data_IF_085208317685
#
_entry.id   IF_085208317685
#
_cell.length_a   1.000
_cell.length_b   1.000
_cell.length_c   1.000
_cell.angle_alpha   90.00
_cell.angle_beta   90.00
_cell.angle_gamma   90.00
#
_symmetry.space_group_name_H-M   'P 1'
#
loop_
_entity.id
_entity.type
_entity.pdbx_description
1 polymer ?
#
# COMPACT_ATOMS: atom_id res chain seq x y z
N UNK A 1 -30.18 5.14 11.29
CA UNK A 1 -29.06 5.89 11.73
C UNK A 1 -28.05 5.32 11.49
N UNK A 2 -27.00 5.22 10.09
CA UNK A 2 -25.61 4.22 9.89
C UNK A 2 -24.98 4.05 11.09
N UNK A 3 -23.94 3.03 10.97
CA UNK A 3 -22.97 2.72 12.66
C UNK A 3 -21.86 3.46 11.64
N UNK A 4 -21.17 4.45 12.97
CA UNK A 4 -19.96 5.10 12.95
C UNK A 4 -18.90 4.38 13.37
N UNK A 5 -18.29 3.64 13.03
CA UNK A 5 -16.92 3.16 13.15
C UNK A 5 -16.24 4.29 13.83
N UNK A 6 -15.33 4.06 14.93
CA UNK A 6 -14.10 5.13 15.96
C UNK A 6 -13.50 4.83 15.75
N UNK A 7 -12.82 3.54 14.84
CA UNK A 7 -11.55 3.54 14.02
C UNK A 7 -11.62 4.29 12.76
N UNK A 8 -12.58 4.33 12.26
CA UNK A 8 -12.53 4.95 11.02
C UNK A 8 -12.65 6.66 11.48
N UNK A 9 -13.35 6.93 12.16
CA UNK A 9 -12.77 8.59 12.56
C UNK A 9 -11.67 8.86 13.34
N UNK A 10 -11.11 7.91 13.60
CA UNK A 10 -9.40 8.35 14.37
C UNK A 10 -8.86 8.12 13.06
N UNK A 11 -9.01 7.66 12.19
CA UNK A 11 -8.13 7.16 10.56
C UNK A 11 -8.78 8.76 10.07
N UNK A 12 -9.59 8.83 10.10
CA UNK A 12 -10.13 10.59 8.74
C UNK A 12 -9.03 11.33 10.45
N UNK A 13 -8.81 11.47 11.52
CA UNK A 13 -8.22 12.50 12.18
C UNK A 13 -6.80 12.39 11.93
N UNK A 14 -6.29 10.98 11.58
CA UNK A 14 -5.14 10.91 11.58
C UNK A 14 -4.01 11.47 10.20
N UNK A 15 -5.35 11.04 8.95
CA UNK A 15 -4.93 11.46 7.83
C UNK A 15 -4.85 13.19 7.71
N UNK A 16 -5.80 13.87 8.37
CA UNK A 16 -5.78 15.41 8.19
C UNK A 16 -4.42 15.89 9.17
N UNK A 17 -4.24 15.33 10.06
CA UNK A 17 -3.15 15.34 11.07
C UNK A 17 -1.60 15.10 10.29
N UNK A 18 -1.55 14.29 9.61
CA UNK A 18 -0.16 13.90 8.81
C UNK A 18 -0.28 15.22 7.70
N UNK A 19 -1.49 15.52 6.98
CA UNK A 19 -1.30 16.87 5.92
C UNK A 19 -1.38 18.34 7.04
N UNK A 20 -1.32 18.35 8.01
CA UNK A 20 -1.06 19.45 8.85
C UNK A 20 0.90 19.77 8.92
N UNK A 21 1.06 18.17 9.87
CA UNK A 21 2.27 17.98 9.75
C UNK A 21 3.41 18.24 8.26
N UNK A 22 2.92 17.69 7.72
CA UNK A 22 4.03 18.03 6.00
C UNK A 22 3.47 19.41 5.74
N UNK A 23 2.42 20.14 5.76
CA UNK A 23 2.24 21.56 5.13
C UNK A 23 2.85 22.27 6.21
N UNK A 24 2.85 22.09 7.49
CA UNK A 24 3.77 22.83 8.55
C UNK A 24 5.28 22.81 8.27
N UNK A 25 6.04 21.87 8.36
CA UNK A 25 7.21 21.08 8.39
C UNK A 25 7.43 21.76 6.84
N UNK A 26 6.81 21.51 5.20
CA UNK A 26 7.03 22.24 4.30
C UNK A 26 7.01 23.86 4.27
N UNK A 27 6.34 24.74 5.24
CA UNK A 27 6.15 26.16 5.32
C UNK A 27 7.74 26.15 5.90
N UNK A 28 7.91 25.44 6.70
CA UNK A 28 8.95 26.05 7.69
C UNK A 28 10.31 25.80 6.81
N UNK A 29 10.53 24.82 6.23
CA UNK A 29 11.56 24.71 5.26
C UNK A 29 11.68 26.29 4.10
N UNK A 30 10.72 25.90 4.04
CA UNK A 30 10.17 27.22 2.95
C UNK A 30 11.10 28.95 3.88
N UNK A 31 10.57 28.70 5.04
CA UNK A 31 11.43 30.05 5.47
C UNK A 31 12.68 29.70 5.53
N UNK A 32 13.31 28.52 6.17
CA UNK A 32 14.23 28.16 6.41
C UNK A 32 15.40 28.99 5.32
N UNK A 33 14.68 28.70 3.83
CA UNK A 33 15.43 28.50 2.87
C UNK A 33 15.18 30.47 2.13
N UNK A 34 14.25 30.47 2.78
CA UNK A 34 14.17 32.57 2.50
C UNK A 34 15.01 32.91 3.52
N UNK A 35 15.17 32.41 4.94
CA UNK A 35 16.64 33.33 5.19
C UNK A 35 18.06 32.92 4.85
N UNK A 36 17.92 31.59 4.52
CA UNK A 36 19.32 31.34 4.03
C UNK A 36 19.08 32.12 2.46
N UNK A 37 18.38 32.55 1.81
CA UNK A 37 18.76 33.47 0.62
C UNK A 37 18.88 34.58 0.88
N UNK A 38 18.03 35.11 1.77
CA UNK A 38 18.27 36.89 2.29
C UNK A 38 19.79 36.73 2.94
N UNK A 39 20.48 35.65 3.59
CA UNK A 39 21.94 35.47 4.26
C UNK A 39 22.26 35.64 3.19
N UNK A 40 22.64 35.44 1.44
CA UNK A 40 23.29 35.28 0.34
C UNK A 40 23.48 33.69 0.17
N UNK A 41 22.76 32.87 0.36
CA UNK A 41 22.69 31.68 0.14
C UNK A 41 21.65 31.11 -0.76
N UNK A 42 21.86 29.74 -1.10
CA UNK A 42 21.02 29.22 -2.34
C UNK A 42 19.80 29.19 -2.68
N UNK A 43 19.25 29.72 -3.89
CA UNK A 43 17.61 30.19 -4.22
C UNK A 43 16.71 29.66 -3.46
N UNK A 44 15.20 29.86 -3.65
CA UNK A 44 14.57 29.38 -2.98
C UNK A 44 14.10 27.84 -3.50
N UNK A 45 13.66 27.10 -3.04
CA UNK A 45 12.72 26.32 -4.44
C UNK A 45 11.58 26.33 -3.87
N UNK A 46 10.69 26.47 -5.03
CA UNK A 46 9.02 26.77 -5.10
C UNK A 46 8.40 25.67 -4.72
N UNK A 47 9.01 24.51 -4.36
CA UNK A 47 8.10 23.29 -4.58
C UNK A 47 7.81 22.98 -3.31
N UNK A 48 8.79 23.47 -2.52
CA UNK A 48 7.92 23.64 -0.72
C UNK A 48 6.97 24.44 -0.71
N UNK A 49 7.16 25.78 -1.47
CA UNK A 49 6.00 26.31 -1.13
C UNK A 49 4.45 25.78 -1.73
N UNK A 50 4.33 24.85 -2.66
CA UNK A 50 3.35 24.30 -3.66
C UNK A 50 3.12 22.83 -2.43
N UNK A 51 3.88 22.43 -1.97
CA UNK A 51 3.85 21.44 -1.38
C UNK A 51 3.10 21.73 -0.25
N UNK A 52 3.29 22.95 0.60
CA UNK A 52 2.61 23.64 1.53
C UNK A 52 1.48 23.85 1.47
N UNK A 53 1.15 24.83 0.01
CA UNK A 53 -0.41 24.91 -0.20
C UNK A 53 -1.19 23.65 -0.60
N UNK A 54 -0.28 22.60 -1.03
CA UNK A 54 -1.09 21.51 -1.40
C UNK A 54 -2.29 20.76 0.08
N UNK A 55 -1.34 20.20 0.42
CA UNK A 55 -1.11 19.74 2.24
C UNK A 55 -2.04 20.72 2.49
N UNK A 56 -1.99 21.82 3.07
CA UNK A 56 -3.13 22.48 3.64
C UNK A 56 -4.10 23.04 2.84
N UNK A 57 -4.21 22.29 1.41
CA UNK A 57 -6.10 22.16 0.99
C UNK A 57 -6.17 20.76 1.44
N UNK A 58 -5.53 20.20 1.12
CA UNK A 58 -6.19 18.52 1.62
C UNK A 58 -6.06 18.34 3.12
N UNK A 59 -5.89 18.89 4.44
CA UNK A 59 -6.04 19.10 5.58
C UNK A 59 -7.15 19.72 5.87
N UNK A 60 -7.89 21.13 4.98
CA UNK A 60 -8.86 21.57 5.13
C UNK A 60 -10.04 20.55 4.50
N UNK A 61 -9.80 20.37 3.40
CA UNK A 61 -10.65 19.65 2.40
C UNK A 61 -11.27 18.32 3.20
N UNK A 62 -9.87 17.45 4.06
CA UNK A 62 -9.81 16.33 4.95
C UNK A 62 -10.68 16.23 6.23
N UNK A 63 -11.09 17.53 6.44
CA UNK A 63 -11.46 17.87 7.86
C UNK A 63 -13.33 17.81 7.85
N UNK A 64 -13.26 18.69 6.56
CA UNK A 64 -14.65 18.95 5.69
C UNK A 64 -15.43 17.87 5.53
N UNK A 65 -14.76 17.01 4.78
CA UNK A 65 -15.58 16.01 3.77
C UNK A 65 -16.21 15.04 4.49
N UNK A 66 -17.27 14.78 4.64
CA UNK A 66 -18.53 14.11 5.27
C UNK A 66 -18.22 12.58 3.90
N UNK A 67 -17.99 13.13 2.74
CA UNK A 67 -17.45 11.96 1.83
C UNK A 67 -16.52 11.07 2.50
N UNK A 68 -15.11 11.53 2.85
CA UNK A 68 -14.25 10.95 3.39
C UNK A 68 -14.48 10.25 4.90
N UNK A 69 -14.93 11.03 5.45
CA UNK A 69 -15.66 10.32 6.81
C UNK A 69 -16.75 9.04 6.18
N UNK A 70 -17.13 9.19 5.62
CA UNK A 70 -18.27 7.76 4.83
C UNK A 70 -17.40 6.64 4.43
N UNK A 71 -16.32 7.17 3.86
CA UNK A 71 -15.55 6.47 2.91
C UNK A 71 -14.80 5.23 3.96
N UNK A 72 -14.40 5.72 5.29
CA UNK A 72 -13.27 5.60 6.23
C UNK A 72 -14.09 5.24 7.29
N UNK A 73 -15.21 5.61 7.69
CA UNK A 73 -16.15 4.88 9.25
C UNK A 73 -17.33 4.58 8.94
N UNK A 74 -18.08 4.66 7.86
CA UNK A 74 -19.38 3.67 7.89
C UNK A 74 -19.63 2.53 7.01
N UNK A 75 -20.04 1.37 6.90
CA UNK A 75 -20.46 0.36 6.19
C UNK A 75 -21.88 -0.01 5.54
N UNK A 76 -22.57 1.16 5.32
CA UNK A 76 -23.79 1.18 4.42
C UNK A 76 -23.57 1.10 2.66
N UNK A 77 -24.56 1.01 2.12
CA UNK A 77 -24.57 0.33 0.52
C UNK A 77 -23.68 1.51 -0.21
N UNK A 78 -24.05 2.97 0.23
CA UNK A 78 -23.31 4.05 -0.26
C UNK A 78 -22.07 4.53 -0.31
N UNK A 79 -21.72 3.82 1.27
CA UNK A 79 -20.18 3.44 1.12
C UNK A 79 -19.46 2.57 0.88
N UNK A 80 -20.21 1.71 0.61
CA UNK A 80 -19.36 0.71 -0.17
C UNK A 80 -19.37 1.09 -2.02
N UNK A 81 -20.26 1.65 -2.61
CA UNK A 81 -20.60 2.44 -4.06
C UNK A 81 -19.08 4.08 -3.77
N UNK A 82 -18.90 4.30 -2.59
CA UNK A 82 -18.17 5.23 -2.54
C UNK A 82 -16.80 4.89 -2.71
N UNK A 83 -16.44 3.58 -2.28
CA UNK A 83 -14.81 3.10 -2.05
C UNK A 83 -14.98 2.15 -3.61
N UNK A 84 -16.05 1.61 -4.22
CA UNK A 84 -15.60 1.02 -5.94
C UNK A 84 -15.24 2.44 -6.36
N UNK A 85 -16.33 3.93 -5.86
CA UNK A 85 -15.49 4.53 -7.22
C UNK A 85 -14.00 5.10 -6.80
N UNK A 86 -13.96 5.56 -5.27
CA UNK A 86 -12.72 5.61 -5.05
C UNK A 86 -11.48 4.24 -5.52
N UNK A 87 -11.41 3.12 -5.76
CA UNK A 87 -11.03 2.24 -6.02
C UNK A 87 -10.44 2.24 -7.79
N UNK A 88 -11.52 2.86 -8.19
CA UNK A 88 -11.43 2.93 -10.08
C UNK A 88 -10.78 4.17 -9.84
N UNK A 89 -11.05 5.59 -9.18
CA UNK A 89 -10.03 6.56 -9.38
C UNK A 89 -8.78 6.53 -8.91
N UNK A 90 -8.41 5.96 -8.38
CA UNK A 90 -7.08 5.63 -7.59
C UNK A 90 -6.42 4.27 -9.36
N UNK A 91 -6.84 3.40 -9.55
CA UNK A 91 -6.27 2.92 -10.68
C UNK A 91 -6.03 3.42 -11.67
N UNK A 92 -6.67 4.26 -12.37
CA UNK A 92 -7.26 5.20 -13.40
C UNK A 92 -5.84 6.52 -12.90
N UNK A 93 -5.69 6.72 -11.89
CA UNK A 93 -4.67 7.80 -11.62
C UNK A 93 -3.12 6.88 -11.69
N UNK A 94 -2.94 5.81 -10.97
CA UNK A 94 -1.69 5.24 -11.09
C UNK A 94 -1.83 4.49 -12.26
N UNK A 95 -2.55 4.36 -13.15
CA UNK A 95 -2.37 4.44 -14.96
C UNK A 95 -2.15 5.57 -15.70
N UNK A 96 -2.59 7.02 -15.58
CA UNK A 96 -2.43 8.13 -15.48
C UNK A 96 -0.98 8.78 -15.15
N UNK A 97 -0.65 8.04 -14.04
CA UNK A 97 0.77 8.32 -13.86
C UNK A 97 2.00 7.73 -14.38
N UNK A 98 1.58 6.49 -14.08
CA UNK A 98 2.62 5.61 -14.91
C UNK A 98 2.90 6.15 -17.07
N UNK A 99 1.74 6.25 -17.07
CA UNK A 99 1.44 7.08 -18.52
C UNK A 99 2.67 8.50 -18.94
N UNK A 100 2.31 9.20 -17.80
CA UNK A 100 2.48 10.39 -17.92
C UNK A 100 4.20 10.29 -17.68
N UNK A 101 4.56 9.82 -16.61
CA UNK A 101 6.08 9.84 -16.44
C UNK A 101 6.95 8.69 -17.90
N UNK A 102 6.05 7.67 -18.42
CA UNK A 102 6.67 7.24 -19.62
C UNK A 102 6.87 8.42 -20.66
N UNK A 103 5.72 8.86 -20.75
CA UNK A 103 5.94 9.72 -21.92
C UNK A 103 6.57 11.28 -21.93
N UNK A 104 7.14 11.57 -20.51
CA UNK A 104 7.21 12.16 -20.02
C UNK A 104 8.96 12.23 -20.17
N UNK A 105 9.66 11.11 -19.65
CA UNK A 105 11.25 10.75 -19.73
C UNK A 105 11.46 10.98 -21.44
N UNK A 106 12.47 10.96 -21.22
CA UNK A 106 13.70 11.54 -22.38
C UNK A 106 13.92 10.52 -23.11
N UNK A 107 13.62 9.21 -22.51
CA UNK A 107 14.24 7.66 -22.90
C UNK A 107 13.75 7.01 -21.90
N UNK A 108 14.23 5.00 -22.63
CA UNK A 108 13.77 4.04 -21.67
C UNK A 108 14.61 4.16 -19.81
N UNK A 109 15.99 4.53 -20.46
CA UNK A 109 17.06 4.67 -18.98
C UNK A 109 16.34 5.91 -17.96
N UNK A 110 16.25 6.83 -18.76
CA UNK A 110 15.76 8.41 -18.15
C UNK A 110 14.67 7.67 -16.60
N UNK A 111 13.46 7.09 -17.70
CA UNK A 111 12.05 6.16 -16.76
C UNK A 111 12.91 5.55 -16.08
N UNK A 112 13.80 4.84 -16.01
CA UNK A 112 14.07 3.64 -15.18
C UNK A 112 14.93 3.97 -13.79
N UNK A 113 15.70 5.24 -14.62
CA UNK A 113 16.45 5.69 -13.19
C UNK A 113 15.55 6.96 -12.09
N UNK A 114 15.02 7.66 -12.95
CA UNK A 114 13.75 8.48 -12.27
C UNK A 114 12.64 8.21 -11.44
N UNK A 115 12.56 7.09 -11.77
CA UNK A 115 11.16 5.80 -10.93
C UNK A 115 11.53 4.99 -9.85
N UNK A 116 12.89 3.95 -10.78
CA UNK A 116 13.44 2.77 -9.82
C UNK A 116 14.84 2.54 -9.67
N UNK A 117 15.38 3.86 -8.96
CA UNK A 117 16.81 3.56 -9.01
C UNK A 117 16.35 2.74 -7.18
N UNK A 118 17.35 2.18 -7.15
CA UNK A 118 17.60 1.47 -5.58
C UNK A 118 17.66 2.67 -4.50
N UNK A 119 16.87 2.40 -3.63
CA UNK A 119 16.15 3.44 -2.67
C UNK A 119 15.50 4.88 -3.69
N UNK A 120 14.67 4.67 -4.37
CA UNK A 120 14.04 5.38 -5.05
C UNK A 120 12.40 5.65 -4.61
N UNK A 121 11.86 6.37 -4.73
CA UNK A 121 10.06 7.15 -4.59
C UNK A 121 9.12 5.89 -4.36
N UNK A 122 9.45 5.14 -5.11
CA UNK A 122 8.63 3.95 -5.13
C UNK A 122 8.86 2.28 -4.62
N UNK A 123 10.03 2.45 -4.17
CA UNK A 123 10.81 1.20 -3.52
C UNK A 123 10.39 1.89 -2.12
N UNK A 124 10.67 3.13 -1.56
CA UNK A 124 10.46 4.13 -0.32
C UNK A 124 8.93 4.12 -0.03
N UNK A 125 7.84 4.06 -1.32
CA UNK A 125 6.54 3.74 -0.84
C UNK A 125 6.20 2.29 -1.00
N UNK A 126 6.49 1.48 -1.43
CA UNK A 126 6.69 -0.19 -0.95
C UNK A 126 6.61 -0.21 0.92
N UNK A 127 7.91 -0.23 0.77
CA UNK A 127 9.03 0.09 2.27
C UNK A 127 7.33 0.76 3.26
N UNK A 128 6.49 1.70 3.17
CA UNK A 128 5.78 2.42 3.86
C UNK A 128 4.90 1.35 4.52
N UNK A 129 4.18 1.14 2.58
CA UNK A 129 2.96 0.82 2.49
C UNK A 129 3.16 -0.82 3.73
N UNK A 130 4.16 -1.83 3.00
CA UNK A 130 3.96 -2.74 3.98
C UNK A 130 4.42 -2.93 5.42
N UNK A 131 5.13 -1.67 5.72
CA UNK A 131 5.70 -1.34 7.33
C UNK A 131 3.82 -1.48 8.06
N UNK A 132 3.05 -0.43 7.13
CA UNK A 132 1.63 -0.26 7.45
C UNK A 132 0.67 -1.28 7.68
N UNK A 133 0.89 -2.28 6.02
CA UNK A 133 0.40 -3.39 6.23
C UNK A 133 0.82 -4.54 7.42
N UNK A 134 2.26 -4.27 7.35
CA UNK A 134 2.91 -5.81 8.82
C UNK A 134 1.74 -5.18 10.11
N UNK A 135 1.98 -3.76 10.28
CA UNK A 135 1.41 -3.86 11.70
C UNK A 135 -0.46 -3.44 11.71
N UNK A 136 -0.99 -3.29 10.64
CA UNK A 136 -2.18 -3.46 10.41
C UNK A 136 -2.47 -5.21 10.67
N UNK A 137 -1.57 -5.91 10.17
CA UNK A 137 -2.27 -7.68 10.20
C UNK A 137 -1.89 -7.70 11.31
N UNK A 138 -0.26 -7.93 12.25
CA UNK A 138 -0.42 -7.91 13.75
C UNK A 138 -1.37 -7.18 14.27
N UNK A 139 -1.72 -5.99 14.47
CA UNK A 139 -2.98 -5.88 15.09
C UNK A 139 -4.10 -6.18 14.84
N UNK A 140 -4.83 -6.68 13.59
CA UNK A 140 -5.82 -7.47 13.50
C UNK A 140 -5.87 -8.76 14.50
N UNK A 141 -4.63 -9.70 13.99
CA UNK A 141 -4.37 -10.59 14.84
C UNK A 141 -4.71 -10.68 16.31
N UNK A 142 -4.01 -9.54 16.87
CA UNK A 142 -4.18 -9.13 18.48
C UNK A 142 -6.01 -9.06 18.69
N UNK A 143 -6.46 -8.02 17.71
CA UNK A 143 -7.56 -8.06 18.27
C UNK A 143 -8.60 -9.32 18.14
N UNK A 144 -8.46 -10.05 16.84
CA UNK A 144 -9.24 -11.77 17.17
C UNK A 144 -8.62 -12.51 18.33
N UNK A 145 -7.81 -12.11 18.71
CA UNK A 145 -7.70 -12.94 19.96
C UNK A 145 -7.70 -12.76 21.45
N UNK A 146 -8.15 -11.75 21.22
CA UNK A 146 -8.34 -10.38 22.65
C UNK A 146 -10.49 -11.02 22.63
N UNK A 147 -10.54 -11.29 21.22
CA UNK A 147 -12.22 -11.31 21.05
C UNK A 147 -12.78 -12.61 20.68
N UNK A 148 -12.02 -13.60 20.37
CA UNK A 148 -12.67 -15.17 20.20
C UNK A 148 -11.84 -15.84 20.89
N UNK A 149 -12.08 -16.86 21.56
CA UNK A 149 -12.00 -18.01 22.22
C UNK A 149 -10.71 -18.82 21.51
N UNK A 150 -11.06 -19.10 20.49
CA UNK A 150 -9.80 -19.91 19.31
C UNK A 150 -9.04 -18.56 18.67
N UNK A 151 -8.02 -19.20 19.01
CA UNK A 151 -6.70 -18.36 18.88
C UNK A 151 -6.27 -18.56 17.02
N UNK A 152 -6.57 -19.53 16.63
CA UNK A 152 -6.13 -19.56 15.03
C UNK A 152 -5.84 -18.24 14.17
N UNK A 153 -7.45 -17.44 14.05
CA UNK A 153 -7.46 -16.97 13.44
C UNK A 153 -6.40 -15.64 13.47
N UNK A 154 -6.24 -15.53 14.58
CA UNK A 154 -5.36 -13.78 15.43
C UNK A 154 -3.75 -14.50 14.80
N UNK A 155 -3.63 -16.10 15.27
CA UNK A 155 -2.11 -16.64 14.91
C UNK A 155 -2.10 -16.73 13.47
N UNK A 156 -2.97 -16.46 12.65
CA UNK A 156 -2.91 -16.60 11.33
C UNK A 156 -2.85 -15.21 10.45
N UNK A 157 -3.20 -14.05 10.93
CA UNK A 157 -2.79 -12.96 10.88
C UNK A 157 -1.72 -12.36 11.15
N UNK A 158 -0.89 -12.88 12.65
CA UNK A 158 0.24 -12.73 13.21
C UNK A 158 1.56 -13.49 12.11
N UNK A 159 0.64 -14.41 11.57
CA UNK A 159 2.18 -15.40 10.71
C UNK A 159 1.97 -14.14 9.28
N UNK A 160 0.61 -14.20 8.66
CA UNK A 160 0.73 -13.46 7.59
C UNK A 160 1.41 -12.21 8.25
N UNK A 161 1.53 -11.36 9.44
CA UNK A 161 2.55 -9.94 9.61
C UNK A 161 3.69 -10.63 9.52
N UNK A 162 4.10 -11.70 9.86
CA UNK A 162 5.51 -12.03 9.38
C UNK A 162 6.39 -12.26 8.43
N UNK A 163 5.39 -13.15 7.56
CA UNK A 163 5.65 -12.57 5.98
C UNK A 163 5.99 -11.50 5.67
N UNK A 164 4.59 -10.35 5.32
CA UNK A 164 4.93 -9.07 5.29
C UNK A 164 6.14 -8.53 5.94
N UNK A 165 6.50 -8.69 6.60
CA UNK A 165 7.68 -8.13 7.72
C UNK A 165 8.78 -8.74 6.77
N UNK A 166 8.77 -10.08 6.54
CA UNK A 166 10.21 -10.76 5.64
C UNK A 166 10.25 -9.93 4.19
N UNK A 167 8.94 -9.56 3.31
CA UNK A 167 8.80 -9.14 2.27
C UNK A 167 9.00 -7.99 2.09
N UNK A 168 8.98 -6.95 3.50
CA UNK A 168 9.62 -5.39 3.80
C UNK A 168 11.21 -5.53 3.67
N UNK A 169 11.85 -6.85 4.18
CA UNK A 169 12.97 -6.78 4.73
C UNK A 169 13.66 -7.51 3.44
N UNK A 170 13.19 -7.68 2.60
CA UNK A 170 13.72 -7.87 0.96
C UNK A 170 13.25 -6.39 0.02
N UNK A 171 12.65 -5.66 0.02
CA UNK A 171 11.82 -4.56 -0.56
C UNK A 171 13.12 -4.02 -0.65
N UNK A 172 14.18 -3.87 -0.16
CA UNK A 172 15.40 -2.93 -0.24
C UNK A 172 16.70 -4.00 0.17
N UNK A 173 17.46 -3.39 -0.57
CA UNK A 173 18.57 -3.78 -0.16
C UNK A 173 19.46 -2.88 1.52
N UNK A 174 18.63 -3.07 2.26
CA UNK A 174 18.87 -2.46 3.70
C UNK A 174 20.34 -1.50 3.94
N UNK A 175 21.24 -2.90 4.04
CA UNK A 175 22.64 -2.61 4.21
C UNK A 175 23.44 -1.76 2.83
N UNK A 176 23.20 -1.71 1.66
CA UNK A 176 23.39 -0.90 0.60
C UNK A 176 22.81 0.37 1.04
N UNK A 177 21.57 0.46 1.45
CA UNK A 177 20.96 2.03 1.63
C UNK A 177 21.33 2.93 2.75
N UNK A 178 21.41 1.64 3.49
CA UNK A 178 21.71 2.67 5.62
C UNK A 178 23.39 2.56 5.34
N UNK A 179 24.06 1.14 5.24
CA UNK A 179 25.42 1.54 5.65
C UNK A 179 26.24 1.71 4.56
N UNK A 180 25.57 2.15 3.56
CA UNK A 180 26.55 1.97 2.22
C UNK A 180 27.87 0.39 1.86
N UNK A 181 27.14 -0.63 2.21
CA UNK A 181 28.00 -1.69 1.96
C UNK A 181 28.19 -2.46 0.85
N UNK A 182 29.02 -2.55 0.59
CA UNK A 182 29.83 -3.55 -1.07
C UNK A 182 28.76 -4.99 -0.49
N UNK A 183 28.08 -5.25 -1.48
CA UNK A 183 27.80 -6.61 -1.91
C UNK A 183 28.78 -7.74 -1.79
N UNK A 184 28.91 -8.52 -1.47
CA UNK A 184 29.88 -9.92 -0.71
C UNK A 184 30.34 -10.56 -1.40
N UNK A 185 31.26 -10.86 -2.27
CA UNK A 185 31.99 -11.50 -3.39
C UNK A 185 31.15 -12.79 -3.58
N UNK A 186 31.06 -13.83 -2.87
CA UNK A 186 30.33 -14.86 -2.80
C UNK A 186 28.85 -14.95 -3.47
N UNK A 187 28.29 -13.43 -2.80
CA UNK A 187 26.50 -13.20 -3.17
C UNK A 187 26.82 -12.56 -4.59
N UNK A 188 27.96 -11.26 -5.21
CA UNK A 188 28.25 -11.15 -6.12
C UNK A 188 28.08 -11.79 -6.98
N UNK A 189 28.28 -13.34 -6.90
CA UNK A 189 28.61 -14.07 -8.79
C UNK A 189 27.09 -15.06 -8.57
N UNK A 190 26.35 -14.67 -7.33
CA UNK A 190 25.16 -15.78 -7.81
C UNK A 190 23.85 -14.51 -8.31
N UNK A 191 24.17 -13.26 -7.85
CA UNK A 191 23.33 -12.16 -8.02
C UNK A 191 23.13 -11.67 -9.33
N UNK A 192 21.69 -11.47 -9.71
CA UNK A 192 22.18 -10.53 -11.07
C UNK A 192 21.93 -9.21 -11.11
N UNK A 193 21.62 -8.32 -9.84
CA UNK A 193 22.13 -6.95 -9.85
C UNK A 193 22.85 -6.06 -8.74
N UNK A 194 23.65 -7.23 -8.12
CA UNK A 194 24.82 -6.60 -7.45
C UNK A 194 24.17 -6.29 -5.90
N UNK A 195 23.10 -6.94 -5.68
CA UNK A 195 22.18 -6.55 -4.60
C UNK A 195 22.54 -7.17 -2.97
N UNK A 196 22.06 -7.18 -2.26
CA UNK A 196 22.10 -8.06 -0.98
C UNK A 196 20.72 -8.56 -0.58
N UNK A 197 19.95 -8.36 -1.41
CA UNK A 197 19.11 -9.36 -1.21
C UNK A 197 18.72 -10.12 -1.42
N UNK A 198 17.54 -11.56 -1.29
CA UNK A 198 17.71 -12.83 -1.41
C UNK A 198 16.88 -13.18 -2.87
N UNK A 199 15.72 -11.97 -3.04
CA UNK A 199 15.13 -12.28 -4.68
C UNK A 199 15.46 -11.66 -5.91
N UNK A 200 17.22 -11.40 -5.45
CA UNK A 200 18.14 -10.61 -6.52
C UNK A 200 19.15 -12.05 -7.15
N UNK A 201 19.04 -13.03 -6.31
CA UNK A 201 19.59 -14.59 -6.59
C UNK A 201 18.76 -15.09 -7.73
N UNK A 202 19.89 -15.20 -8.78
CA UNK A 202 19.84 -15.59 -10.14
C UNK A 202 18.89 -16.52 -10.42
N UNK A 203 18.70 -17.98 -9.93
CA UNK A 203 18.27 -18.70 -9.95
C UNK A 203 16.61 -18.46 -9.36
N UNK A 204 16.81 -17.26 -8.24
CA UNK A 204 15.04 -17.14 -7.58
C UNK A 204 14.26 -15.90 -8.61
N UNK A 205 15.35 -15.21 -9.29
CA UNK A 205 15.00 -13.87 -10.15
C UNK A 205 14.11 -14.40 -11.04
N UNK A 206 15.20 -15.87 -11.72
CA UNK A 206 14.56 -16.34 -13.27
C UNK A 206 12.89 -16.63 -13.00
N UNK A 207 12.63 -17.38 -11.54
CA UNK A 207 11.07 -17.77 -11.55
C UNK A 207 10.39 -16.64 -10.93
N UNK A 208 10.37 -15.69 -10.85
CA UNK A 208 9.85 -14.28 -10.08
C UNK A 208 8.78 -14.24 -11.30
N UNK A 209 9.37 -13.66 -11.89
CA UNK A 209 7.89 -13.10 -12.83
C UNK A 209 6.81 -13.90 -12.74
N UNK A 210 7.09 -15.57 -13.25
CA UNK A 210 5.89 -16.62 -13.24
C UNK A 210 5.15 -16.56 -12.18
N UNK A 211 6.11 -16.46 -10.92
CA UNK A 211 5.75 -17.15 -9.46
C UNK A 211 4.88 -16.05 -9.11
N UNK A 212 5.09 -14.92 -9.36
CA UNK A 212 4.92 -13.51 -8.53
C UNK A 212 3.27 -13.59 -9.80
N UNK A 213 3.06 -13.74 -11.29
CA UNK A 213 2.01 -13.78 -11.66
C UNK A 213 0.70 -14.61 -11.20
N UNK A 214 1.29 -16.41 -11.01
CA UNK A 214 0.44 -17.35 -10.01
C UNK A 214 -0.18 -16.91 -8.60
N UNK A 215 0.90 -16.08 -8.29
CA UNK A 215 0.42 -15.80 -6.53
C UNK A 215 -0.74 -14.42 -6.69
N UNK A 216 -0.32 -13.13 -7.37
CA UNK A 216 -1.35 -12.15 -7.53
C UNK A 216 -2.93 -12.90 -8.53
N UNK A 217 -2.58 -13.51 -9.11
CA UNK A 217 -3.85 -14.64 -9.74
C UNK A 217 -4.83 -15.14 -8.73
N UNK A 218 -3.96 -15.60 -7.74
CA UNK A 218 -4.62 -16.73 -6.85
C UNK A 218 -5.39 -15.59 -5.69
N UNK A 219 -4.65 -14.70 -5.56
CA UNK A 219 -5.18 -13.68 -4.66
C UNK A 219 -6.30 -12.86 -5.20
N UNK A 220 -6.21 -12.52 -6.46
CA UNK A 220 -7.60 -12.23 -7.15
C UNK A 220 -8.69 -13.06 -7.19
N UNK A 221 -8.27 -14.00 -7.39
CA UNK A 221 -9.52 -15.56 -7.25
C UNK A 221 -9.87 -15.59 -5.69
N UNK A 222 -9.25 -15.15 -4.64
CA UNK A 222 -9.60 -15.10 -3.13
C UNK A 222 -10.35 -13.82 -3.05
N UNK A 223 -10.19 -12.87 -3.61
CA UNK A 223 -10.60 -10.99 -3.74
C UNK A 223 -12.25 -11.64 -4.56
N UNK A 224 -12.28 -12.54 -5.20
CA UNK A 224 -13.63 -11.95 -6.28
C UNK A 224 -14.17 -13.27 -5.42
N UNK A 225 -13.90 -14.73 -5.12
CA UNK A 225 -14.84 -15.86 -4.73
C UNK A 225 -15.21 -15.96 -3.39
N UNK A 226 -14.26 -15.67 -2.30
CA UNK A 226 -14.15 -15.99 -1.06
C UNK A 226 -15.61 -15.17 -0.60
N UNK A 227 -15.86 -14.12 -0.88
CA UNK A 227 -17.13 -13.08 -0.61
C UNK A 227 -18.42 -13.92 -0.57
N UNK A 228 -18.30 -15.06 -1.34
CA UNK A 228 -19.80 -15.84 -1.91
C UNK A 228 -19.73 -16.89 -0.94
N UNK A 229 -19.02 -17.06 -0.77
CA UNK A 229 -18.77 -18.24 0.64
C UNK A 229 -18.17 -17.75 1.78
N UNK A 230 -18.03 -16.77 2.20
CA UNK A 230 -17.85 -16.07 3.67
C UNK A 230 -19.30 -15.76 3.83
N UNK A 231 -20.38 -15.17 2.60
CA UNK A 231 -21.83 -14.87 3.29
C UNK A 231 -22.47 -16.13 3.46
N UNK A 232 -22.33 -17.82 2.98
CA UNK A 232 -23.23 -18.71 2.86
C UNK A 232 -22.89 -18.97 4.43
N UNK A 233 -21.67 -18.82 4.99
CA UNK A 233 -21.01 -19.15 6.21
C UNK A 233 -21.57 -18.09 7.52
N UNK A 234 -21.61 -16.99 7.34
CA UNK A 234 -22.28 -15.49 7.59
C UNK A 234 -23.36 -15.87 8.30
N UNK A 235 -24.43 -16.74 7.61
CA UNK A 235 -25.75 -16.67 7.51
C UNK A 235 -25.92 -18.22 8.70
N UNK A 236 -24.98 -18.79 9.29
CA UNK A 236 -24.76 -19.83 10.18
C UNK A 236 -24.44 -19.39 11.30
N UNK A 237 -23.83 -18.24 11.74
CA UNK A 237 -22.77 -17.56 12.84
C UNK A 237 -23.68 -16.98 13.17
N UNK A 238 -23.47 -17.13 14.82
CA UNK A 238 -24.04 -16.31 15.84
C UNK A 238 -24.02 -14.53 15.50
N UNK A 239 -24.28 -13.60 16.12
CA UNK A 239 -24.69 -12.17 15.58
C UNK A 239 -23.02 -11.44 15.76
N UNK A 240 -22.49 -11.85 17.25
CA UNK A 240 -21.13 -11.13 17.21
C UNK A 240 -19.75 -11.85 16.25
N UNK A 241 -19.92 -13.30 16.08
CA UNK A 241 -19.56 -14.13 14.90
C UNK A 241 -19.98 -13.40 13.25
N UNK A 242 -20.80 -13.07 13.00
CA UNK A 242 -21.40 -12.55 11.60
C UNK A 242 -20.96 -11.41 11.75
N UNK A 243 -20.59 -10.80 12.79
CA UNK A 243 -19.69 -9.15 11.99
C UNK A 243 -18.46 -9.35 12.29
N UNK A 244 -17.88 -10.37 12.80
CA UNK A 244 -16.07 -10.75 12.28
C UNK A 244 -15.56 -11.26 11.47
N UNK A 245 -16.59 -12.15 10.81
CA UNK A 245 -16.84 -12.59 9.36
C UNK A 245 -16.72 -11.50 8.76
N UNK A 246 -17.81 -11.13 8.68
CA UNK A 246 -18.43 -9.63 7.41
C UNK A 246 -16.69 -8.56 7.77
N UNK A 247 -16.25 -8.34 8.75
CA UNK A 247 -15.04 -8.09 8.61
C UNK A 247 -13.42 -8.58 7.89
N UNK A 248 -13.56 -10.47 8.22
CA UNK A 248 -12.65 -10.36 7.80
C UNK A 248 -13.11 -11.03 6.35
N UNK A 249 -14.08 -10.53 5.51
CA UNK A 249 -14.72 -10.85 4.46
C UNK A 249 -13.83 -9.91 3.44
N UNK A 250 -12.69 -10.57 2.32
CA UNK A 250 -12.09 -9.46 1.39
C UNK A 250 -13.45 -8.48 0.56
N UNK A 251 -13.18 -7.17 0.51
CA UNK A 251 -14.05 -6.19 -0.21
C UNK A 251 -14.13 -6.70 -1.55
N UNK A 252 -15.32 -7.08 -2.17
CA UNK A 252 -15.41 -7.31 -3.63
C UNK A 252 -14.91 -6.33 -4.69
N UNK A 253 -15.30 -5.48 -4.30
CA UNK A 253 -14.68 -3.98 -4.69
C UNK A 253 -13.58 -3.69 -5.22
N UNK A 254 -13.05 -4.31 -4.66
CA UNK A 254 -11.07 -4.06 -4.76
C UNK A 254 -10.53 -5.03 -6.03
N UNK A 255 -11.46 -5.67 -6.32
CA UNK A 255 -11.09 -6.76 -7.74
C UNK A 255 -10.43 -5.96 -8.62
N UNK A 256 -10.64 -4.62 -9.13
CA UNK A 256 -9.73 -3.84 -10.12
C UNK A 256 -8.41 -3.79 -9.90
N UNK A 257 -7.84 -3.59 -8.56
CA UNK A 257 -6.76 -3.40 -8.55
C UNK A 257 -5.75 -4.45 -8.58
N UNK A 258 -6.34 -5.71 -7.95
CA UNK A 258 -5.67 -7.12 -7.62
C UNK A 258 -5.53 -7.89 -9.51
N UNK A 259 -6.88 -7.38 -10.59
CA UNK A 259 -6.65 -7.66 -11.76
C UNK A 259 -5.69 -6.89 -12.61
N UNK A 260 -5.58 -5.18 -12.25
CA UNK A 260 -4.49 -4.66 -12.99
C UNK A 260 -2.99 -5.26 -12.80
N UNK A 261 -3.15 -5.83 -11.01
CA UNK A 261 -1.65 -6.57 -10.66
C UNK A 261 -1.40 -7.82 -11.55
N UNK A 262 -2.53 -8.41 -11.75
CA UNK A 262 -2.16 -10.02 -12.16
C UNK A 262 -2.10 -9.48 -13.71
N UNK A 263 -2.49 -9.02 -14.28
CA UNK A 263 -2.41 -8.44 -16.06
C UNK A 263 -1.01 -8.21 -16.00
N UNK A 264 -0.87 -6.75 -15.21
CA UNK A 264 0.53 -6.59 -15.38
C UNK A 264 1.77 -7.88 -15.37
N UNK A 265 1.75 -8.50 -14.11
CA UNK A 265 2.63 -9.67 -14.25
C UNK A 265 2.38 -10.76 -15.16
N UNK A 266 1.11 -10.68 -15.89
CA UNK A 266 1.00 -11.86 -16.91
C UNK A 266 2.12 -11.45 -18.04
N UNK A 267 1.44 -9.66 -18.37
CA UNK A 267 2.64 -9.29 -19.94
C UNK A 267 4.15 -9.75 -19.27
N UNK A 268 3.94 -9.10 -18.68
CA UNK A 268 5.71 -9.67 -17.59
C UNK A 268 6.42 -10.66 -18.07
N UNK A 269 5.66 -12.17 -17.26
CA UNK A 269 6.16 -13.23 -17.22
C UNK A 269 5.92 -13.76 -18.71
N UNK A 270 5.10 -13.17 -19.49
CA UNK A 270 5.05 -13.80 -20.97
C UNK A 270 5.51 -12.96 -21.69
N UNK A 271 6.54 -11.91 -21.10
CA UNK A 271 6.83 -10.99 -22.59
C UNK A 271 5.84 -10.45 -23.38
N UNK A 272 4.38 -10.24 -23.07
CA UNK A 272 3.77 -9.66 -24.23
C UNK A 272 3.74 -8.45 -23.74
N UNK A 273 3.45 -7.85 -24.66
CA UNK A 273 3.45 -6.29 -24.90
C UNK A 273 5.13 -5.32 -24.74
N UNK A 274 6.00 -5.86 -24.86
CA UNK A 274 7.43 -5.77 -23.90
C UNK A 274 7.65 -4.37 -24.70
N UNK A 275 7.13 -3.78 -25.65
CA UNK A 275 7.47 -2.49 -26.31
C UNK A 275 7.03 -1.63 -25.12
N UNK A 276 6.08 -1.73 -24.77
CA UNK A 276 5.06 -1.02 -23.88
C UNK A 276 5.39 -0.98 -22.29
N UNK A 277 5.31 -2.56 -22.52
CA UNK A 277 5.57 -2.33 -20.80
C UNK A 277 6.44 -3.10 -20.94
N UNK A 278 7.26 -2.38 -19.65
CA UNK A 278 9.29 -2.90 -19.49
C UNK A 278 9.08 -3.23 -17.87
N UNK A 279 9.81 -4.20 -17.91
CA UNK A 279 10.10 -5.51 -17.03
C UNK A 279 10.09 -4.58 -15.57
N UNK A 280 11.04 -3.10 -15.48
CA UNK A 280 11.00 -2.33 -14.31
C UNK A 280 9.22 -1.77 -14.17
N UNK A 281 8.05 -1.93 -14.55
CA UNK A 281 7.08 -1.84 -14.48
C UNK A 281 6.75 -2.70 -13.34
N UNK A 282 7.12 -3.60 -13.06
CA UNK A 282 6.35 -5.01 -11.84
C UNK A 282 6.38 -4.09 -10.65
N UNK A 283 7.56 -2.74 -10.09
CA UNK A 283 8.06 -2.15 -9.44
C UNK A 283 6.17 -1.67 -8.82
N UNK A 284 5.56 -0.87 -10.11
CA UNK A 284 3.98 -0.01 -9.63
C UNK A 284 3.02 -1.36 -9.52
N UNK A 285 3.54 -2.39 -10.16
CA UNK A 285 2.74 -3.40 -9.68
C UNK A 285 2.44 -3.98 -8.11
N UNK A 286 3.96 -3.91 -7.76
CA UNK A 286 3.79 -4.61 -6.19
C UNK A 286 3.35 -3.45 -5.63
N UNK A 287 3.77 -1.89 -6.25
CA UNK A 287 3.10 -0.99 -5.00
C UNK A 287 1.61 -1.04 -4.80
N UNK A 288 1.05 -1.23 -6.34
CA UNK A 288 -0.54 -1.43 -6.05
C UNK A 288 -0.62 -2.80 -5.42
N UNK A 289 -0.38 -3.70 -5.50
CA UNK A 289 -0.39 -5.00 -4.64
C UNK A 289 -0.54 -5.02 -3.26
N UNK A 290 0.85 -4.21 -2.46
CA UNK A 290 0.62 -3.83 -1.18
C UNK A 290 0.22 -2.73 -0.78
N UNK A 291 -0.29 -1.47 -1.50
CA UNK A 291 -1.64 -0.59 -1.47
C UNK A 291 -2.88 -1.68 -1.14
N UNK A 292 -3.30 -2.50 -2.44
CA UNK A 292 -4.54 -3.01 -2.15
C UNK A 292 -4.71 -4.26 -0.76
N UNK A 293 -3.81 -4.92 -0.62
CA UNK A 293 -3.51 -5.63 0.29
C UNK A 293 -3.76 -4.59 1.76
N UNK A 294 -3.05 -3.59 1.96
CA UNK A 294 -3.14 -3.12 3.12
C UNK A 294 -4.44 -2.44 3.43
N UNK A 295 -5.29 -1.68 2.39
CA UNK A 295 -6.56 -1.19 2.41
C UNK A 295 -7.95 -2.51 2.43
N UNK A 296 -7.34 -3.66 2.33
CA UNK A 296 -7.95 -4.43 2.67
C UNK A 296 -7.98 -4.75 4.05
N UNK A 297 -7.01 -4.65 4.95
CA UNK A 297 -6.44 -5.08 6.32
C UNK A 297 -7.20 -3.83 7.03
N UNK A 298 -6.73 -2.75 6.44
CA UNK A 298 -7.00 -1.42 6.75
C UNK A 298 -8.88 -1.76 7.18
N UNK A 299 -9.58 -1.83 5.73
CA UNK A 299 -10.65 -2.17 5.73
C UNK A 299 -11.30 -3.00 7.38
N UNK A 300 -10.80 -4.02 7.44
CA UNK A 300 -10.91 -5.21 8.05
C UNK A 300 -10.49 -4.17 9.94
N UNK A 301 -9.67 -3.92 10.24
CA UNK A 301 -9.62 -3.10 11.49
C UNK A 301 -10.02 -2.51 11.65
N UNK A 302 -10.95 -1.29 10.80
CA UNK A 302 -12.14 -0.96 10.90
C UNK A 302 -13.13 -1.11 11.43
N UNK A 303 -13.98 -2.28 10.60
CA UNK A 303 -14.81 -2.94 10.65
C UNK A 303 -15.10 -3.67 12.15
N UNK A 304 -13.94 -4.48 12.79
CA UNK A 304 -13.96 -4.71 13.80
C UNK A 304 -13.70 -3.83 15.12
N UNK A 305 -13.67 -2.67 14.84
CA UNK A 305 -13.76 -1.93 15.75
C UNK A 305 -13.12 -2.06 17.26
N UNK A 306 -13.13 -0.78 18.25
CA UNK A 306 -12.37 -1.02 19.55
C UNK A 306 -12.64 -2.58 20.36
N UNK A 307 -11.81 -2.95 20.89
CA UNK A 307 -12.50 -4.32 21.48
C UNK A 307 -13.05 -3.73 22.84
N UNK A 308 -14.48 -4.00 22.96
CA UNK A 308 -14.69 -3.38 24.38
C UNK A 308 -13.98 -4.62 25.49
N UNK A 309 -13.79 -4.18 26.38
CA UNK A 309 -13.46 -4.32 27.44
C UNK A 309 -14.46 -5.38 27.67
N UNK A 310 -13.88 -6.98 28.22
CA UNK A 310 -14.68 -7.96 28.34
C UNK A 310 -15.45 -7.43 29.80
N UNK A 311 -16.58 -7.99 29.86
CA UNK A 311 -17.55 -7.59 31.17
C UNK A 311 -16.16 -7.58 32.58
#
# INVERSE_FOLDING_TARGET
>A
MAVIYTRGCALKTAITGLCVVVAAASLLTLVVQLVIAVSGGSALDPGWGVLAGVSTALAIWATRSQWLLRLLSVADPLAHQGRARAVWGLLALVVLLVVGLKTGSTDRDAYKNLVFGEGGLVEWSQVLVLVLATRAAWLIGTDLNARLEERRPGRLFQIGAGCLALVLMEELAWGQVIFSWRTPPLLNEINAQNETTLHNIGWFQDRLDMGTFFATLGVLAVVVLAPRWMRALTKRCSEPMAAVNQALTPAFYSWPLFLAVSALAFCIATRSFSDVILNRDQEWGELVLYTSIYFLLLRTRVLLGPVQDAP
#
